data_IF_254341728197
#
_entry.id   IF_254341728197
#
_cell.length_a   1.000
_cell.length_b   1.000
_cell.length_c   1.000
_cell.angle_alpha   90.00
_cell.angle_beta   90.00
_cell.angle_gamma   90.00
#
_symmetry.space_group_name_H-M   'P 1'
#
loop_
_entity.id
_entity.type
_entity.pdbx_description
1 polymer ?
#
# COMPACT_ATOMS: atom_id res chain seq x y z
N UNK A 1 29.73 -19.61 23.55
CA UNK A 1 29.69 -18.92 22.25
C UNK A 1 29.31 -18.84 21.22
N UNK A 2 28.31 -17.39 20.97
CA UNK A 2 28.01 -17.41 19.59
C UNK A 2 28.54 -15.57 18.99
N UNK A 3 28.65 -15.23 18.27
CA UNK A 3 29.24 -14.02 17.82
C UNK A 3 28.00 -13.37 17.53
N UNK A 4 28.15 -11.84 17.79
CA UNK A 4 26.86 -10.86 17.55
C UNK A 4 27.87 -10.19 16.41
N UNK A 5 26.90 -10.42 15.26
CA UNK A 5 27.51 -9.00 14.18
C UNK A 5 26.14 -8.24 14.11
N UNK A 6 26.52 -7.08 14.90
CA UNK A 6 26.20 -5.60 14.46
C UNK A 6 25.31 -5.28 13.32
N UNK A 7 24.47 -4.24 13.63
CA UNK A 7 23.73 -3.76 12.74
C UNK A 7 24.28 -2.79 12.79
N UNK A 8 25.17 -2.32 11.61
CA UNK A 8 25.53 -0.77 11.02
C UNK A 8 24.32 0.43 10.59
N UNK A 9 24.41 1.34 11.33
CA UNK A 9 23.48 2.35 11.17
C UNK A 9 24.29 3.18 9.90
N UNK A 10 24.10 3.66 8.42
CA UNK A 10 24.43 4.03 7.83
C UNK A 10 24.48 5.49 8.08
N UNK A 11 25.35 6.44 8.87
CA UNK A 11 25.52 7.94 9.04
C UNK A 11 25.66 8.24 7.30
N UNK A 12 24.67 8.57 6.31
CA UNK A 12 24.13 10.12 5.24
C UNK A 12 25.51 11.44 5.78
N UNK A 13 26.75 10.66 5.79
CA UNK A 13 27.63 12.33 5.22
C UNK A 13 27.27 13.10 4.49
N UNK A 14 26.58 13.91 4.15
CA UNK A 14 26.44 15.07 3.49
C UNK A 14 27.43 15.83 2.69
N UNK A 15 28.32 15.66 2.38
CA UNK A 15 29.94 16.36 1.46
C UNK A 15 28.91 17.61 0.80
N UNK A 16 29.31 18.81 1.21
CA UNK A 16 28.97 20.23 0.19
C UNK A 16 30.62 20.22 0.10
N UNK A 17 30.46 20.19 -1.62
CA UNK A 17 31.35 21.24 -2.50
C UNK A 17 31.08 22.18 -3.03
N UNK A 18 31.55 23.26 -2.60
CA UNK A 18 31.51 24.57 -3.06
C UNK A 18 32.40 25.12 -4.58
N UNK A 19 31.40 25.55 -5.24
CA UNK A 19 32.00 26.62 -6.74
C UNK A 19 30.87 27.26 -7.10
N UNK A 20 31.56 28.66 -6.34
CA UNK A 20 31.68 29.97 -6.85
C UNK A 20 30.80 30.54 -7.84
N UNK A 21 29.82 31.99 -7.61
CA UNK A 21 28.82 32.50 -8.38
C UNK A 21 28.06 33.22 -8.12
N UNK A 22 28.86 34.52 -7.47
CA UNK A 22 27.90 36.06 -7.37
C UNK A 22 26.60 36.37 -6.87
N UNK A 23 26.32 36.80 -5.91
CA UNK A 23 26.04 38.82 -5.62
C UNK A 23 24.85 38.66 -6.18
N UNK A 24 23.58 38.64 -5.23
CA UNK A 24 22.17 39.51 -5.17
C UNK A 24 22.14 40.15 -3.86
N UNK A 25 22.42 41.20 -2.55
CA UNK A 25 21.87 41.69 -1.71
C UNK A 25 20.34 41.67 -1.66
N UNK A 26 19.82 41.54 -0.28
CA UNK A 26 19.00 41.84 0.34
C UNK A 26 19.05 41.70 2.08
N UNK A 27 19.24 42.86 2.66
CA UNK A 27 19.66 42.77 4.02
C UNK A 27 17.93 42.82 4.90
N UNK A 28 17.86 41.83 6.26
CA UNK A 28 17.39 42.06 7.37
C UNK A 28 17.23 41.07 7.63
N UNK A 29 18.06 40.56 8.84
CA UNK A 29 17.85 41.55 10.50
C UNK A 29 16.63 40.38 10.90
N UNK A 30 16.42 39.62 11.41
CA UNK A 30 15.93 39.57 13.04
C UNK A 30 16.70 38.48 13.72
N UNK A 31 17.53 38.55 14.52
CA UNK A 31 18.06 37.69 15.67
C UNK A 31 16.75 37.42 16.80
N UNK A 32 16.72 36.12 16.91
CA UNK A 32 16.66 35.81 18.55
C UNK A 32 16.46 34.67 18.92
N UNK A 33 17.72 33.59 19.67
CA UNK A 33 17.91 32.57 20.39
C UNK A 33 17.59 32.79 21.47
N UNK A 34 16.57 32.07 22.63
CA UNK A 34 16.67 31.55 23.77
C UNK A 34 16.00 30.30 23.47
N UNK A 35 15.98 29.58 24.80
CA UNK A 35 17.30 29.68 25.95
C UNK A 35 17.06 27.84 26.03
N UNK A 36 18.42 27.51 26.49
CA UNK A 36 18.62 25.99 27.08
C UNK A 36 17.19 26.08 27.58
N UNK A 37 17.12 24.75 28.12
CA UNK A 37 16.81 24.22 30.01
C UNK A 37 16.74 22.83 30.18
N UNK A 38 17.66 22.30 30.51
CA UNK A 38 18.25 21.06 30.72
C UNK A 38 17.33 20.64 32.22
N UNK A 39 16.54 19.79 32.45
CA UNK A 39 16.02 19.31 34.20
C UNK A 39 16.76 17.69 33.31
N UNK A 40 17.36 17.46 34.04
CA UNK A 40 17.56 16.22 34.92
C UNK A 40 16.83 16.02 35.88
N UNK A 41 16.23 14.91 35.96
CA UNK A 41 15.82 14.28 37.21
C UNK A 41 15.66 12.56 37.01
N UNK A 42 16.74 12.20 38.02
CA UNK A 42 16.51 10.81 38.25
C UNK A 42 15.53 10.48 39.17
N UNK A 43 14.89 9.26 39.19
CA UNK A 43 14.51 8.64 39.90
C UNK A 43 14.52 7.03 39.80
N UNK A 44 15.28 6.61 40.36
CA UNK A 44 15.45 5.29 40.20
C UNK A 44 14.29 4.83 41.10
N UNK A 45 13.09 3.37 41.08
CA UNK A 45 12.88 2.73 41.93
C UNK A 45 12.86 1.67 41.81
N UNK A 46 13.16 0.65 42.75
CA UNK A 46 13.47 -0.90 42.17
C UNK A 46 12.83 -2.02 43.27
N UNK A 47 12.93 -3.00 42.56
CA UNK A 47 12.43 -4.82 42.50
C UNK A 47 11.10 -4.81 43.22
N UNK A 48 10.05 -5.37 42.14
CA UNK A 48 10.08 -6.88 43.12
C UNK A 48 9.50 -7.67 41.55
N UNK A 49 9.35 -9.51 41.85
CA UNK A 49 9.43 -9.85 41.03
C UNK A 49 8.32 -11.21 41.09
N UNK A 50 7.45 -11.79 40.17
CA UNK A 50 6.87 -13.20 40.16
C UNK A 50 6.35 -13.97 40.77
N UNK A 51 4.96 -14.56 40.55
CA UNK A 51 5.07 -15.83 39.39
C UNK A 51 4.16 -15.83 38.73
N UNK A 52 4.24 -16.87 37.11
CA UNK A 52 3.40 -17.70 36.61
C UNK A 52 1.67 -17.55 36.65
N UNK A 53 1.62 -17.20 35.14
CA UNK A 53 0.47 -18.65 34.76
C UNK A 53 0.36 -18.22 32.87
N UNK A 54 0.29 -19.36 32.42
CA UNK A 54 -0.06 -19.84 30.90
C UNK A 54 -0.12 -19.16 30.10
N UNK A 55 0.85 -19.41 29.05
CA UNK A 55 1.08 -19.43 27.79
C UNK A 55 -0.59 -19.91 27.14
N UNK A 56 -1.64 -19.46 26.63
CA UNK A 56 -2.69 -19.90 25.59
C UNK A 56 -2.12 -19.24 24.43
N UNK A 57 -1.28 -19.98 23.40
CA UNK A 57 -1.26 -19.75 22.07
C UNK A 57 -2.41 -19.66 21.42
N UNK A 58 -2.66 -18.65 21.01
CA UNK A 58 -3.31 -18.19 19.38
C UNK A 58 -4.17 -16.90 19.43
N UNK A 59 -4.06 -16.64 18.07
CA UNK A 59 -4.88 -16.27 17.34
C UNK A 59 -4.63 -17.25 16.01
N UNK A 60 -5.14 -18.62 15.63
CA UNK A 60 -5.57 -18.77 13.98
C UNK A 60 -6.05 -18.12 13.56
N UNK A 61 -5.73 -17.85 12.26
CA UNK A 61 -6.06 -17.33 10.99
C UNK A 61 -6.24 -15.78 11.03
N UNK A 62 -5.37 -15.23 9.65
CA UNK A 62 -5.62 -14.19 8.71
C UNK A 62 -4.45 -14.24 8.13
N UNK A 63 -3.67 -15.08 7.54
CA UNK A 63 -2.87 -15.36 6.64
C UNK A 63 -3.92 -15.59 5.21
N UNK A 64 -5.26 -14.98 5.37
CA UNK A 64 -5.56 -14.66 3.88
C UNK A 64 -5.12 -13.56 3.28
N UNK A 65 -4.12 -13.57 2.84
CA UNK A 65 -3.40 -13.06 1.47
C UNK A 65 -4.61 -13.04 0.27
N UNK A 66 -5.35 -11.82 0.79
CA UNK A 66 -6.99 -11.47 0.30
C UNK A 66 -6.28 -11.00 -1.04
N UNK A 67 -6.41 -11.93 -2.06
CA UNK A 67 -6.25 -10.84 -3.51
C UNK A 67 -6.71 -9.81 -3.48
N UNK A 68 -5.87 -8.55 -3.17
CA UNK A 68 -6.21 -7.45 -2.62
C UNK A 68 -6.70 -7.23 -4.65
N UNK A 69 -7.87 -6.47 -4.73
CA UNK A 69 -8.14 -5.99 -5.86
C UNK A 69 -7.30 -4.74 -6.62
N UNK A 70 -5.90 -4.55 -6.60
CA UNK A 70 -4.97 -3.94 -7.43
C UNK A 70 -5.32 -4.10 -8.73
N UNK A 71 -5.70 -3.16 -9.13
CA UNK A 71 -6.08 -2.66 -10.75
C UNK A 71 -7.22 -3.87 -11.59
N UNK A 72 -8.53 -3.23 -10.97
CA UNK A 72 -9.67 -3.91 -11.86
C UNK A 72 -9.98 -3.13 -13.20
N UNK A 73 -8.74 -2.56 -14.07
CA UNK A 73 -9.26 -1.54 -15.33
C UNK A 73 -8.13 -2.02 -15.96
N UNK A 74 -6.69 -2.89 -15.62
CA UNK A 74 -5.85 -3.26 -16.54
C UNK A 74 -6.03 -4.58 -17.00
N UNK A 75 -5.72 -4.55 -18.56
CA UNK A 75 -6.51 -6.60 -19.13
C UNK A 75 -4.98 -6.86 -18.84
N UNK A 76 -5.56 -8.56 -18.47
CA UNK A 76 -4.78 -8.87 -17.79
C UNK A 76 -4.15 -9.47 -19.64
N UNK A 77 -2.51 -10.58 -19.17
CA UNK A 77 -2.30 -10.88 -19.99
C UNK A 77 -3.33 -12.36 -20.69
N UNK A 78 -3.77 -12.65 -20.11
CA UNK A 78 -4.99 -13.59 -20.66
C UNK A 78 -6.05 -13.45 -21.08
N UNK A 79 -6.75 -11.88 -21.06
CA UNK A 79 -7.73 -11.06 -21.91
C UNK A 79 -6.95 -10.77 -23.38
N UNK A 80 -5.74 -9.98 -23.43
CA UNK A 80 -4.90 -9.95 -24.50
C UNK A 80 -5.16 -11.22 -25.43
N UNK A 81 -4.67 -12.16 -24.78
CA UNK A 81 -4.45 -13.47 -25.74
C UNK A 81 -6.14 -13.74 -26.48
N UNK A 82 -7.01 -13.46 -26.01
CA UNK A 82 -8.75 -13.41 -26.71
C UNK A 82 -9.00 -12.70 -27.61
N UNK A 83 -7.58 -11.97 -28.16
CA UNK A 83 -7.58 -10.67 -29.04
C UNK A 83 -7.82 -11.39 -30.42
N UNK A 84 -7.15 -12.77 -30.58
CA UNK A 84 -6.07 -12.85 -32.11
C UNK A 84 -5.16 -11.77 -32.81
N UNK A 85 -4.14 -11.48 -31.63
CA UNK A 85 -3.30 -10.24 -31.89
C UNK A 85 -2.93 -10.74 -32.70
N UNK A 86 -2.03 -10.18 -33.72
CA UNK A 86 -0.38 -10.22 -35.04
C UNK A 86 0.48 -10.66 -34.21
N UNK A 87 1.50 -11.27 -34.81
CA UNK A 87 2.76 -11.24 -33.90
C UNK A 87 3.99 -9.80 -33.80
N UNK A 88 3.51 -9.06 -34.56
CA UNK A 88 4.18 -8.05 -34.71
C UNK A 88 3.04 -7.25 -33.23
N UNK A 89 1.71 -6.91 -33.36
CA UNK A 89 1.38 -6.53 -32.02
C UNK A 89 1.12 -7.24 -30.45
N UNK A 90 1.40 -8.12 -31.02
CA UNK A 90 2.31 -8.98 -29.31
C UNK A 90 3.39 -8.77 -29.23
N UNK A 91 4.13 -8.23 -29.79
CA UNK A 91 6.10 -8.23 -30.09
C UNK A 91 5.80 -5.80 -29.20
N UNK A 92 4.76 -5.84 -29.57
CA UNK A 92 4.89 -4.50 -29.53
C UNK A 92 4.41 -4.01 -27.96
N UNK A 93 3.26 -4.69 -27.54
CA UNK A 93 2.67 -4.86 -26.49
C UNK A 93 3.02 -5.60 -25.45
N UNK A 94 4.75 -6.46 -25.62
CA UNK A 94 5.30 -6.89 -24.61
C UNK A 94 6.36 -5.47 -24.54
N UNK A 95 6.65 -5.10 -25.50
CA UNK A 95 7.45 -3.83 -25.46
C UNK A 95 7.01 -2.92 -24.36
N UNK A 96 5.88 -2.41 -24.13
CA UNK A 96 5.33 -1.60 -23.90
C UNK A 96 5.47 -2.11 -22.23
N UNK A 97 4.94 -3.30 -21.91
CA UNK A 97 4.95 -4.17 -20.48
C UNK A 97 6.20 -3.85 -19.88
N UNK A 98 7.13 -4.21 -20.56
CA UNK A 98 8.40 -4.47 -20.06
C UNK A 98 9.08 -3.57 -19.64
N UNK A 99 9.02 -2.16 -20.39
CA UNK A 99 9.26 -0.53 -19.94
C UNK A 99 8.70 -0.49 -19.16
N UNK A 100 7.73 -0.32 -18.70
CA UNK A 100 6.54 0.10 -17.58
C UNK A 100 6.66 -1.19 -16.53
N UNK A 101 6.72 -2.02 -16.54
CA UNK A 101 6.84 -3.29 -15.52
C UNK A 101 7.57 -2.57 -14.34
N UNK A 102 8.94 -2.12 -13.88
CA UNK A 102 9.75 -1.75 -13.33
C UNK A 102 9.30 -0.81 -12.49
N UNK A 103 8.47 0.35 -12.90
CA UNK A 103 8.31 1.64 -12.45
C UNK A 103 6.51 1.00 -11.55
N UNK A 104 5.68 0.52 -12.30
CA UNK A 104 4.51 -0.01 -11.52
C UNK A 104 4.80 -0.67 -10.10
N UNK A 105 5.77 -1.65 -10.78
CA UNK A 105 5.96 -2.91 -9.21
C UNK A 105 6.62 -1.97 -8.22
N UNK A 106 7.39 -0.62 -8.32
CA UNK A 106 7.75 0.15 -7.50
C UNK A 106 6.83 0.70 -6.70
N UNK A 107 5.94 1.76 -7.87
CA UNK A 107 5.07 2.73 -7.60
C UNK A 107 3.87 1.67 -6.38
N UNK A 108 4.00 0.51 -6.61
CA UNK A 108 2.69 -0.31 -6.18
C UNK A 108 3.34 -1.15 -4.99
N UNK A 109 4.81 -1.40 -4.49
CA UNK A 109 5.89 -1.66 -3.57
C UNK A 109 5.19 -0.33 -2.80
N UNK A 110 5.95 0.63 -3.10
CA UNK A 110 6.06 1.75 -2.08
C UNK A 110 4.25 2.59 -1.69
N UNK A 111 3.31 2.54 -2.47
CA UNK A 111 2.02 2.66 -2.22
C UNK A 111 1.73 1.37 -1.16
N UNK A 112 1.37 0.43 -0.91
CA UNK A 112 1.68 -0.55 -0.46
C UNK A 112 2.14 -0.47 0.87
N UNK A 113 3.73 -0.34 0.93
CA UNK A 113 4.24 0.32 2.23
C UNK A 113 3.71 1.23 3.05
N UNK A 114 3.24 2.40 2.28
CA UNK A 114 2.61 3.83 2.68
C UNK A 114 1.67 3.62 3.47
N UNK A 115 1.09 2.07 3.14
CA UNK A 115 -0.68 2.27 3.35
C UNK A 115 -0.56 1.32 4.27
N UNK A 116 0.75 0.51 4.82
CA UNK A 116 1.19 -0.33 6.13
C UNK A 116 1.41 0.81 6.75
N UNK A 117 1.84 1.52 6.72
CA UNK A 117 2.60 2.20 7.75
C UNK A 117 1.76 3.33 8.53
N UNK A 118 0.28 3.85 7.07
CA UNK A 118 -0.66 4.42 7.87
C UNK A 118 -1.54 3.98 9.27
N UNK A 119 -1.39 2.66 8.57
CA UNK A 119 -2.09 2.10 9.70
C UNK A 119 -1.42 1.93 11.16
N UNK A 120 -0.50 1.31 10.89
CA UNK A 120 0.43 1.45 12.05
C UNK A 120 0.50 3.13 12.75
N UNK A 121 0.58 3.84 11.95
CA UNK A 121 0.59 5.41 12.41
C UNK A 121 -0.73 5.87 13.23
N UNK A 122 -1.95 4.78 12.74
CA UNK A 122 -3.07 5.59 13.05
C UNK A 122 -3.67 4.26 14.08
N UNK A 123 -3.00 3.37 14.40
CA UNK A 123 -3.05 2.74 15.83
C UNK A 123 -2.05 2.94 16.97
N UNK A 124 -1.45 3.88 16.73
CA UNK A 124 -0.06 4.56 17.92
C UNK A 124 -0.95 5.53 18.22
N UNK A 125 0.16 6.74 18.64
CA UNK A 125 0.19 7.38 19.73
C UNK A 125 0.45 8.56 18.96
N UNK A 126 1.00 8.59 17.87
CA UNK A 126 1.47 10.05 16.89
C UNK A 126 0.56 11.22 16.60
N UNK A 127 1.24 12.13 16.29
CA UNK A 127 0.02 13.15 16.40
C UNK A 127 -0.42 12.85 15.45
N UNK A 128 -1.28 13.63 15.25
CA UNK A 128 -2.79 13.82 14.24
C UNK A 128 -2.25 14.69 12.70
N UNK A 129 -0.94 15.20 12.77
CA UNK A 129 -0.06 15.68 11.75
C UNK A 129 0.87 15.07 11.04
N UNK A 130 1.27 14.09 11.71
CA UNK A 130 2.35 13.07 10.66
C UNK A 130 1.20 11.42 10.34
N UNK A 131 -0.01 11.87 10.39
CA UNK A 131 -0.96 10.53 10.26
C UNK A 131 -1.18 11.44 8.94
N UNK A 132 -1.83 12.50 8.79
CA UNK A 132 -2.26 13.30 7.75
C UNK A 132 -0.84 13.16 7.05
N UNK A 133 0.41 13.89 6.83
CA UNK A 133 1.31 13.71 6.21
C UNK A 133 1.33 12.50 5.32
N UNK A 134 1.14 11.35 6.04
CA UNK A 134 1.26 9.89 6.03
C UNK A 134 0.27 9.41 4.49
N UNK A 135 -0.94 10.23 4.43
CA UNK A 135 -2.32 9.88 4.42
C UNK A 135 -2.21 10.42 2.69
N UNK A 136 -1.06 11.72 3.19
CA UNK A 136 -1.37 12.39 1.61
C UNK A 136 -0.10 11.80 0.86
N UNK A 137 1.00 11.59 1.72
CA UNK A 137 1.85 10.41 0.87
C UNK A 137 1.46 9.36 0.14
N UNK A 138 0.50 8.35 1.01
CA UNK A 138 -0.25 7.73 0.39
C UNK A 138 -0.75 7.92 -0.98
N UNK A 139 -1.71 8.64 -1.00
CA UNK A 139 -2.60 9.56 -1.95
C UNK A 139 -1.59 9.41 -2.96
N UNK A 140 -0.78 10.22 -2.59
CA UNK A 140 -0.20 10.92 -3.95
C UNK A 140 0.52 9.58 -4.76
N UNK A 141 0.94 8.62 -3.62
CA UNK A 141 1.60 7.32 -4.57
C UNK A 141 0.62 6.43 -5.50
N UNK A 142 -0.52 6.73 -4.86
CA UNK A 142 -1.74 5.64 -5.39
C UNK A 142 -2.15 6.59 -6.74
N UNK A 143 -2.14 7.53 -6.94
CA UNK A 143 -2.55 9.02 -8.04
C UNK A 143 -1.29 8.25 -9.02
N UNK A 144 -0.14 8.73 -8.56
CA UNK A 144 1.04 8.23 -9.49
C UNK A 144 0.76 6.66 -10.16
N UNK A 145 0.85 5.66 -9.42
CA UNK A 145 0.35 4.55 -10.11
C UNK A 145 -0.81 4.20 -10.96
N UNK A 146 -2.12 4.73 -10.90
CA UNK A 146 -3.14 5.60 -11.71
C UNK A 146 -2.37 5.90 -12.62
N UNK A 147 -2.20 6.74 -13.12
CA UNK A 147 -1.76 7.93 -14.06
C UNK A 147 -0.91 6.52 -14.95
N UNK A 148 -0.26 5.92 -13.97
CA UNK A 148 1.08 5.34 -14.94
C UNK A 148 0.20 3.52 -15.66
N UNK A 149 -0.73 2.98 -14.60
CA UNK A 149 -1.24 2.52 -15.60
C UNK A 149 -2.14 3.21 -16.61
N UNK A 150 -3.16 3.89 -16.44
CA UNK A 150 -3.57 4.71 -17.53
C UNK A 150 -2.61 4.88 -18.71
N UNK A 151 -1.25 5.55 -18.75
CA UNK A 151 -0.59 5.74 -19.87
C UNK A 151 -0.41 4.34 -20.79
N UNK A 152 0.34 3.35 -19.72
CA UNK A 152 0.05 2.17 -20.50
C UNK A 152 -0.84 1.47 -21.33
N UNK A 153 -2.66 1.57 -20.71
CA UNK A 153 -3.74 1.43 -21.52
C UNK A 153 -3.63 2.46 -22.76
N UNK A 154 -3.42 3.53 -22.53
CA UNK A 154 -3.28 4.30 -23.84
C UNK A 154 -2.55 3.44 -24.43
N UNK A 155 -1.07 3.32 -24.33
CA UNK A 155 -0.30 3.04 -25.59
C UNK A 155 -0.68 1.51 -25.92
N UNK A 156 -1.33 0.64 -25.32
CA UNK A 156 -1.70 -0.44 -25.49
C UNK A 156 -2.77 -0.01 -26.97
N UNK A 157 -3.94 0.89 -26.28
CA UNK A 157 -4.79 1.24 -27.13
C UNK A 157 -4.29 1.45 -28.69
N UNK A 158 -3.29 2.74 -28.81
CA UNK A 158 -2.74 2.47 -29.81
C UNK A 158 -2.46 1.19 -30.85
N UNK A 159 -2.01 0.67 -30.32
CA UNK A 159 -1.66 -0.70 -31.16
C UNK A 159 -2.50 -1.68 -31.68
N UNK A 160 -4.16 -1.67 -30.85
CA UNK A 160 -5.08 -2.23 -31.35
C UNK A 160 -6.02 -1.44 -31.86
N UNK A 161 -6.60 -2.71 -32.99
CA UNK A 161 -7.49 -2.22 -34.03
C UNK A 161 -8.83 -1.74 -33.29
N UNK A 162 -9.43 -0.81 -33.86
CA UNK A 162 -10.94 -0.28 -33.40
C UNK A 162 -11.69 -1.68 -32.89
N UNK A 163 -12.05 -2.63 -33.59
CA UNK A 163 -12.36 -4.40 -33.22
C UNK A 163 -12.09 -5.05 -32.52
N UNK A 164 -10.75 -4.80 -32.04
CA UNK A 164 -9.84 -5.36 -30.88
C UNK A 164 -10.60 -4.85 -29.45
N UNK A 165 -10.58 -3.32 -30.04
CA UNK A 165 -10.54 -2.56 -28.62
C UNK A 165 -12.33 -2.82 -28.28
N UNK A 166 -13.23 -2.56 -29.11
CA UNK A 166 -14.15 -3.20 -28.45
C UNK A 166 -14.56 -4.76 -28.22
N UNK A 167 -14.14 -5.65 -28.63
CA UNK A 167 -13.70 -6.99 -27.80
C UNK A 167 -12.80 -6.75 -26.69
N UNK A 168 -12.27 -6.10 -26.50
CA UNK A 168 -11.31 -5.81 -25.57
C UNK A 168 -12.62 -5.59 -24.19
N UNK A 169 -13.28 -4.40 -24.26
CA UNK A 169 -14.55 -4.25 -23.52
C UNK A 169 -15.37 -5.09 -23.48
N UNK A 170 -15.44 -5.57 -23.54
CA UNK A 170 -16.40 -6.81 -24.00
C UNK A 170 -16.13 -7.81 -22.77
N UNK A 171 -14.94 -8.14 -23.32
CA UNK A 171 -14.21 -9.32 -22.35
C UNK A 171 -13.90 -8.55 -20.90
N UNK A 172 -13.99 -7.49 -20.70
CA UNK A 172 -13.11 -6.62 -19.63
C UNK A 172 -14.64 -6.56 -18.73
N UNK A 173 -15.94 -6.37 -19.51
CA UNK A 173 -17.33 -6.30 -18.83
C UNK A 173 -17.71 -7.62 -18.15
N UNK A 174 -17.12 -8.38 -18.83
CA UNK A 174 -17.43 -10.23 -18.21
C UNK A 174 -16.29 -10.65 -17.56
N UNK A 175 -15.70 -10.77 -17.75
CA UNK A 175 -14.06 -11.23 -16.04
C UNK A 175 -14.57 -10.09 -14.70
N UNK A 176 -14.84 -8.68 -15.20
CA UNK A 176 -15.04 -8.12 -13.69
C UNK A 176 -16.00 -8.85 -13.02
N UNK A 177 -15.46 -9.21 -11.35
CA UNK A 177 -16.36 -10.16 -10.61
C UNK A 177 -17.46 -9.31 -11.17
N UNK A 178 -18.50 -9.99 -11.05
CA UNK A 178 -20.10 -9.64 -10.42
C UNK A 178 -19.85 -10.10 -9.32
N UNK A 179 -18.90 -9.18 -8.61
CA UNK A 179 -20.10 -8.93 -7.23
C UNK A 179 -21.55 -8.43 -6.99
N UNK A 180 -22.32 -9.19 -7.02
CA UNK A 180 -23.45 -8.78 -6.47
C UNK A 180 -23.12 -8.12 -5.18
N UNK A 181 -23.38 -6.97 -5.42
CA UNK A 181 -23.22 -6.64 -3.81
C UNK A 181 -24.13 -7.03 -3.32
N UNK A 182 -24.41 -8.41 -2.79
CA UNK A 182 -24.62 -8.97 -1.65
C UNK A 182 -25.42 -7.95 -0.42
N UNK A 183 -26.51 -7.73 -0.56
CA UNK A 183 -26.85 -6.56 -0.35
C UNK A 183 -26.75 -6.40 1.64
N UNK A 184 -26.25 -5.52 1.70
CA UNK A 184 -26.07 -5.45 3.63
C UNK A 184 -27.24 -6.23 4.47
N UNK A 185 -28.58 -5.91 3.42
CA UNK A 185 -29.58 -6.78 3.93
C UNK A 185 -29.12 -8.37 3.51
N UNK A 186 -28.84 -8.98 2.44
CA UNK A 186 -28.46 -10.40 2.05
C UNK A 186 -27.53 -11.09 3.01
N UNK A 187 -26.66 -10.26 3.26
CA UNK A 187 -25.50 -10.10 4.39
C UNK A 187 -25.92 -10.52 5.54
N UNK A 188 -26.82 -9.94 6.17
CA UNK A 188 -27.66 -9.52 7.34
C UNK A 188 -28.81 -11.02 7.71
N UNK A 189 -29.59 -10.79 6.62
CA UNK A 189 -30.61 -11.98 6.53
C UNK A 189 -29.82 -13.23 6.19
N UNK A 190 -28.40 -13.99 6.01
CA UNK A 190 -28.00 -14.72 5.91
C UNK A 190 -27.35 -14.94 7.25
N UNK A 191 -27.02 -14.20 8.28
CA UNK A 191 -26.18 -14.08 9.47
C UNK A 191 -27.30 -14.57 10.34
N UNK A 192 -28.36 -14.07 10.24
CA UNK A 192 -29.48 -14.21 10.79
C UNK A 192 -30.56 -15.56 11.20
N UNK A 193 -30.43 -15.77 9.86
CA UNK A 193 -30.72 -17.31 9.40
C UNK A 193 -29.91 -18.60 9.81
N UNK A 194 -28.17 -18.27 9.69
CA UNK A 194 -27.77 -19.30 10.57
C UNK A 194 -27.41 -18.97 11.67
N UNK A 195 -28.04 -18.24 12.97
CA UNK A 195 -28.06 -17.66 13.77
C UNK A 195 -29.61 -18.55 14.39
N UNK A 196 -30.54 -18.84 13.20
CA UNK A 196 -31.65 -19.43 13.83
C UNK A 196 -31.71 -20.54 13.39
N UNK A 197 -30.68 -21.72 13.03
CA UNK A 197 -30.46 -22.62 12.70
C UNK A 197 -29.98 -23.41 13.83
N UNK A 198 -28.87 -22.36 14.02
CA UNK A 198 -27.49 -22.45 15.32
C UNK A 198 -28.96 -22.90 16.97
N UNK A 199 -30.00 -21.77 16.72
CA UNK A 199 -30.98 -22.39 18.32
C UNK A 199 -31.45 -23.15 17.97
N UNK A 200 -31.82 -24.00 16.87
CA UNK A 200 -32.56 -25.19 16.99
C UNK A 200 -32.17 -26.61 17.82
N UNK A 201 -30.47 -26.28 17.44
CA UNK A 201 -30.12 -27.62 18.47
C UNK A 201 -29.71 -27.45 19.89
N UNK A 202 -30.21 -26.20 20.24
CA UNK A 202 -29.60 -26.61 21.47
C UNK A 202 -30.32 -28.11 22.69
N UNK A 203 -30.15 -28.82 23.18
CA UNK A 203 -30.95 -29.78 23.81
C UNK A 203 -31.03 -29.13 25.00
N UNK A 204 -32.37 -29.15 25.43
CA UNK A 204 -32.90 -28.44 26.42
C UNK A 204 -32.46 -29.82 27.31
N UNK A 205 -31.96 -29.34 28.31
CA UNK A 205 -31.76 -30.14 29.45
C UNK A 205 -32.37 -29.39 31.08
#
# INVERSE_FOLDING_TARGET
>A
MFKSKVFQYCAIATAVVAASGTIWASKANLQLQSAQSQIQAKSQVQSQASPENKSESEPEILAQRQDRPENGDMPSGRMLKQLNLSTEQLQKLKAIRDRDLARIRELAQQSSQANTELRDLLAGSESSDVVRAKHNQALNLQQELRKQHFERMLAMREILTPQQRSQLKEIIQKERPNHPRESMKDRIQNRMKKRLDNLGDRPTL
#
